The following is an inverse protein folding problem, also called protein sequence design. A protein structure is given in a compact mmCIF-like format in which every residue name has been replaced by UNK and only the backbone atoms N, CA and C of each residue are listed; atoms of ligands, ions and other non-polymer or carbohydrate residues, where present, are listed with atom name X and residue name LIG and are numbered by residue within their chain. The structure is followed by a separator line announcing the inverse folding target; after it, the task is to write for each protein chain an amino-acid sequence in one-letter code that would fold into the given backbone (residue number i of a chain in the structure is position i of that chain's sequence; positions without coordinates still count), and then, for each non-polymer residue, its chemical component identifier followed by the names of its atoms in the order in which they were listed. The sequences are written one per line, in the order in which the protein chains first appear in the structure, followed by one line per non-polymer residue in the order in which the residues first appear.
data_IF_437055491066
#
_entry.id   IF_437055491066
#
_cell.length_a   1.000
_cell.length_b   1.000
_cell.length_c   1.000
_cell.angle_alpha   90.00
_cell.angle_beta   90.00
_cell.angle_gamma   90.00
#
_symmetry.space_group_name_H-M   'P 1'
#
loop_
_entity.id
_entity.type
_entity.pdbx_description
1 polymer ?
#
# COMPACT_ATOMS: atom_id res chain seq x y z
N UNK A 1 -11.39 -35.10 60.55
CA UNK A 1 -10.68 -33.55 60.59
C UNK A 1 -10.53 -33.60 58.71
N UNK A 2 -11.48 -33.01 57.77
CA UNK A 2 -11.03 -33.39 55.88
C UNK A 2 -10.31 -32.16 55.43
N UNK A 3 -8.95 -32.65 55.21
CA UNK A 3 -7.85 -31.75 54.55
C UNK A 3 -7.99 -31.22 53.01
N UNK A 4 -8.77 -31.86 52.52
CA UNK A 4 -8.95 -32.08 51.01
C UNK A 4 -9.49 -30.88 50.30
N UNK A 5 -10.33 -30.32 50.94
CA UNK A 5 -11.67 -29.87 50.82
C UNK A 5 -10.97 -28.30 50.06
N UNK A 6 -9.60 -27.49 51.22
CA UNK A 6 -9.82 -26.56 50.49
C UNK A 6 -9.05 -26.52 49.19
N UNK A 7 -8.17 -27.33 48.69
CA UNK A 7 -7.43 -27.47 47.60
C UNK A 7 -8.24 -27.41 46.32
N UNK A 8 -9.04 -28.23 46.08
CA UNK A 8 -10.39 -28.10 45.11
C UNK A 8 -10.58 -26.34 45.30
N UNK A 9 -11.20 -25.87 45.89
CA UNK A 9 -11.73 -24.59 46.25
C UNK A 9 -10.53 -23.73 45.59
N UNK A 10 -9.24 -23.84 45.72
CA UNK A 10 -8.37 -22.77 45.34
C UNK A 10 -8.62 -23.09 43.50
N UNK A 11 -8.16 -24.57 43.15
CA UNK A 11 -8.09 -24.42 41.91
C UNK A 11 -9.44 -23.83 40.87
N UNK A 12 -10.75 -23.88 41.78
CA UNK A 12 -11.88 -23.35 40.79
C UNK A 12 -11.55 -22.01 41.12
N UNK A 13 -11.85 -21.59 42.38
CA UNK A 13 -10.68 -19.67 41.95
C UNK A 13 -10.13 -19.15 41.11
N UNK A 14 -9.27 -19.85 40.94
CA UNK A 14 -7.79 -19.59 40.08
C UNK A 14 -8.43 -19.93 38.35
N UNK A 15 -9.62 -21.08 38.25
CA UNK A 15 -9.95 -20.93 36.91
C UNK A 15 -10.94 -20.25 36.81
N UNK A 16 -11.62 -19.62 37.42
CA UNK A 16 -12.98 -18.85 37.06
C UNK A 16 -12.35 -17.05 37.08
N UNK A 17 -11.40 -17.16 37.84
CA UNK A 17 -10.63 -15.40 37.72
C UNK A 17 -9.89 -15.80 36.73
N UNK A 18 -9.33 -16.58 35.87
CA UNK A 18 -9.06 -16.96 34.20
C UNK A 18 -9.69 -16.69 33.49
N UNK A 19 -10.74 -17.29 33.49
CA UNK A 19 -12.03 -16.86 32.23
C UNK A 19 -12.43 -15.75 32.22
N UNK A 20 -12.52 -14.88 33.95
CA UNK A 20 -13.04 -13.75 33.94
C UNK A 20 -11.99 -12.50 32.89
N UNK A 21 -10.66 -13.62 33.36
CA UNK A 21 -9.99 -11.93 33.01
C UNK A 21 -9.44 -12.59 31.32
N UNK A 22 -9.91 -13.61 30.48
CA UNK A 22 -9.81 -13.81 29.25
C UNK A 22 -10.68 -12.79 28.53
N UNK A 23 -12.56 -13.54 29.13
CA UNK A 23 -13.43 -13.13 28.62
C UNK A 23 -13.45 -11.96 28.70
N UNK A 24 -12.78 -10.35 29.87
CA UNK A 24 -12.81 -9.28 29.41
C UNK A 24 -11.58 -8.63 28.61
N UNK A 25 -10.98 -9.58 28.38
CA UNK A 25 -9.59 -9.37 27.11
C UNK A 25 -10.18 -9.81 25.74
N UNK A 26 -10.78 -10.82 25.94
CA UNK A 26 -11.74 -10.79 24.39
C UNK A 26 -12.93 -10.20 24.32
N UNK A 27 -13.68 -9.27 25.38
CA UNK A 27 -14.04 -8.57 25.03
C UNK A 27 -13.36 -6.99 24.64
N UNK A 28 -12.35 -6.38 24.55
CA UNK A 28 -11.63 -5.44 24.92
C UNK A 28 -11.01 -5.44 23.24
N UNK A 29 -10.46 -6.47 22.78
CA UNK A 29 -10.15 -6.66 21.41
C UNK A 29 -10.99 -6.72 20.28
N UNK A 30 -12.38 -7.04 20.43
CA UNK A 30 -13.55 -6.82 20.06
C UNK A 30 -13.90 -5.67 19.04
N UNK A 31 -13.94 -4.28 20.45
CA UNK A 31 -13.97 -2.78 20.38
C UNK A 31 -12.62 -2.27 19.68
N UNK A 32 -11.29 -2.94 19.67
CA UNK A 32 -10.04 -2.18 19.41
C UNK A 32 -9.66 -3.00 17.90
N UNK A 33 -9.83 -3.92 17.33
CA UNK A 33 -9.20 -4.78 16.47
C UNK A 33 -9.99 -4.25 15.50
N UNK A 34 -11.44 -3.00 14.65
CA UNK A 34 -11.73 -2.69 13.78
C UNK A 34 -10.82 -1.25 13.78
N UNK A 35 -10.46 -0.96 14.73
CA UNK A 35 -9.16 0.43 15.04
C UNK A 35 -8.38 0.48 14.77
N UNK A 36 -7.55 -0.74 15.23
CA UNK A 36 -6.04 -1.19 14.53
C UNK A 36 -5.93 -1.41 12.58
N UNK A 37 -7.23 -1.99 12.11
CA UNK A 37 -7.22 -2.36 11.35
C UNK A 37 -7.31 -1.13 9.97
N UNK A 38 -7.54 0.31 10.32
CA UNK A 38 -8.54 1.37 9.77
C UNK A 38 -7.08 1.79 10.39
N UNK A 39 -6.31 1.80 10.81
CA UNK A 39 -4.71 2.73 11.22
C UNK A 39 -3.77 1.81 10.30
N UNK A 40 -3.59 0.80 9.94
CA UNK A 40 -2.92 -0.05 9.06
C UNK A 40 -3.14 0.22 7.85
N UNK A 41 -4.67 0.22 7.73
CA UNK A 41 -4.96 0.18 5.99
C UNK A 41 -4.27 1.69 5.66
N UNK A 42 -4.49 2.68 6.99
CA UNK A 42 -4.38 4.13 6.41
C UNK A 42 -2.49 4.30 6.18
N UNK A 43 -1.98 3.48 7.19
CA UNK A 43 -0.52 3.68 7.48
C UNK A 43 0.30 2.77 5.60
N UNK A 44 -0.91 1.50 5.13
CA UNK A 44 -0.25 1.22 3.89
C UNK A 44 -0.26 2.24 2.57
N UNK A 45 -1.53 2.83 2.89
CA UNK A 45 -1.86 4.12 1.64
C UNK A 45 -0.86 5.26 1.98
N UNK A 46 -0.54 5.54 2.83
CA UNK A 46 0.52 6.45 3.45
C UNK A 46 2.11 5.69 2.70
N UNK A 47 2.51 4.67 3.11
CA UNK A 47 3.78 4.00 2.50
C UNK A 47 3.74 4.31 1.20
N UNK A 48 2.37 3.79 0.28
CA UNK A 48 2.33 3.92 -0.90
C UNK A 48 2.33 5.54 -1.20
N UNK A 49 1.85 6.42 -1.07
CA UNK A 49 2.18 7.26 -1.61
C UNK A 49 3.43 7.65 -1.23
N UNK A 50 3.96 7.35 -0.42
CA UNK A 50 5.82 8.09 -0.67
C UNK A 50 6.32 7.27 -1.32
N UNK A 51 6.20 6.06 -1.90
CA UNK A 51 6.68 5.06 -2.60
C UNK A 51 6.60 6.30 -4.02
N UNK A 52 5.64 6.32 -4.29
CA UNK A 52 5.13 6.95 -5.74
C UNK A 52 5.75 8.54 -5.51
N UNK A 53 5.71 9.31 -4.47
CA UNK A 53 6.57 10.43 -4.34
C UNK A 53 7.94 10.02 -4.71
N UNK A 54 8.61 9.02 -3.82
CA UNK A 54 10.04 8.83 -4.52
C UNK A 54 10.21 8.42 -5.81
N UNK A 55 9.53 7.17 -6.18
CA UNK A 55 9.70 7.32 -7.67
C UNK A 55 9.83 8.45 -8.69
N UNK A 56 8.83 9.61 -8.47
CA UNK A 56 8.22 10.94 -8.90
C UNK A 56 9.50 11.91 -8.83
N UNK A 57 10.25 11.91 -7.47
CA UNK A 57 11.68 12.66 -7.54
C UNK A 57 12.56 12.03 -7.98
N UNK A 58 13.05 10.84 -8.04
CA UNK A 58 14.03 10.11 -9.01
C UNK A 58 13.48 9.95 -10.33
N UNK A 59 12.39 10.00 -11.10
CA UNK A 59 12.01 11.02 -12.55
C UNK A 59 12.74 12.00 -12.59
N UNK A 60 12.42 12.72 -11.95
CA UNK A 60 12.34 14.78 -12.04
C UNK A 60 13.60 14.35 -11.38
N UNK A 61 14.94 13.93 -10.78
CA UNK A 61 16.43 13.94 -10.41
C UNK A 61 17.07 13.32 -11.85
N UNK A 62 16.38 12.48 -12.43
CA UNK A 62 16.90 11.71 -13.98
C UNK A 62 16.92 12.84 -15.02
N UNK A 63 15.47 13.32 -15.53
CA UNK A 63 15.62 14.16 -16.27
C UNK A 63 16.32 15.38 -16.15
N UNK A 64 16.82 16.29 -15.03
CA UNK A 64 17.70 17.13 -14.81
C UNK A 64 18.92 16.84 -15.43
N UNK A 65 19.15 15.69 -15.18
CA UNK A 65 20.86 14.84 -15.68
C UNK A 65 21.22 14.74 -17.44
N UNK A 66 19.97 14.74 -18.01
CA UNK A 66 19.53 14.34 -19.31
C UNK A 66 19.67 12.77 -19.87
N UNK A 67 20.21 12.45 -20.98
CA UNK A 67 19.39 11.62 -21.58
C UNK A 67 20.34 9.82 -21.16
N UNK A 68 19.76 9.42 -20.99
CA UNK A 68 21.14 7.88 -20.77
C UNK A 68 21.00 7.80 -19.23
N UNK A 69 20.53 8.60 -18.24
CA UNK A 69 20.49 8.44 -16.69
C UNK A 69 19.58 7.34 -16.38
N UNK A 70 19.93 6.30 -15.68
CA UNK A 70 19.47 5.40 -15.06
C UNK A 70 19.36 5.11 -13.61
N UNK A 71 18.37 5.15 -13.04
CA UNK A 71 18.19 4.86 -11.60
C UNK A 71 17.21 3.21 -11.34
N UNK A 72 18.04 2.72 -10.01
CA UNK A 72 17.08 1.84 -9.30
C UNK A 72 16.24 2.22 -8.11
N UNK A 73 15.17 1.67 -8.08
CA UNK A 73 14.36 2.15 -6.93
C UNK A 73 13.34 1.04 -6.34
N UNK A 74 14.04 0.98 -5.15
CA UNK A 74 12.83 -0.24 -4.56
C UNK A 74 11.77 0.54 -4.30
N UNK A 75 10.61 -0.94 -4.24
CA UNK A 75 9.24 -0.52 -4.35
C UNK A 75 8.87 -2.28 -3.79
N UNK A 76 8.54 -1.61 -2.07
CA UNK A 76 7.85 -2.54 -1.47
C UNK A 76 6.45 -3.03 -1.59
N UNK A 77 5.69 -3.52 -2.39
CA UNK A 77 4.32 -3.63 -2.13
C UNK A 77 3.96 -4.43 -1.07
N UNK A 78 3.34 -4.25 -0.17
CA UNK A 78 2.83 -4.60 1.09
C UNK A 78 1.16 -5.24 0.76
N UNK A 79 0.35 -4.31 0.07
CA UNK A 79 -1.09 -5.04 -0.52
C UNK A 79 -1.29 -4.37 -0.81
N UNK A 80 -2.26 -4.76 -2.38
CA UNK A 80 -2.54 -3.92 -3.18
C UNK A 80 -1.79 -4.20 -4.50
N UNK A 81 -1.95 -3.16 -5.41
CA UNK A 81 -1.76 -3.60 -7.02
C UNK A 81 -0.79 -2.46 -7.33
N UNK A 82 0.51 -2.26 -7.86
CA UNK A 82 1.23 -0.99 -8.94
C UNK A 82 1.30 -1.58 -10.11
N UNK A 83 0.25 -0.85 -10.98
CA UNK A 83 0.35 -0.78 -12.07
C UNK A 83 0.91 0.11 -13.23
N UNK A 84 1.93 -0.36 -14.05
CA UNK A 84 2.66 0.99 -14.88
C UNK A 84 1.94 0.69 -15.83
N UNK A 85 1.29 2.05 -16.28
CA UNK A 85 1.14 1.58 -17.58
C UNK A 85 1.72 2.81 -18.38
N UNK A 86 1.91 1.93 -19.97
CA UNK A 86 2.71 2.82 -20.98
C UNK A 86 1.52 3.13 -21.99
N UNK A 87 0.51 2.61 -22.44
CA UNK A 87 -0.30 3.27 -23.47
C UNK A 87 -0.94 4.67 -22.99
N UNK A 88 -0.74 4.69 -21.59
CA UNK A 88 -1.71 5.82 -21.37
C UNK A 88 -0.51 6.68 -20.05
N UNK A 89 0.58 6.68 -20.27
CA UNK A 89 1.20 7.09 -19.50
C UNK A 89 1.29 7.35 -17.79
N UNK A 90 0.85 6.15 -17.43
CA UNK A 90 0.60 6.68 -15.94
C UNK A 90 1.09 5.48 -15.09
N UNK A 91 1.28 5.78 -13.59
CA UNK A 91 1.70 5.04 -12.43
C UNK A 91 0.62 4.94 -11.69
N UNK A 92 -0.28 3.63 -11.29
CA UNK A 92 -1.91 3.53 -11.01
C UNK A 92 -1.23 2.61 -9.30
N UNK A 93 -0.97 2.62 -9.13
CA UNK A 93 -1.58 1.90 -7.43
C UNK A 93 -2.62 1.73 -6.93
N UNK A 94 -3.46 0.03 -6.63
CA UNK A 94 -5.17 -0.02 -6.04
C UNK A 94 -5.31 -0.64 -4.88
N UNK A 95 -5.39 -1.01 -4.06
CA UNK A 95 -5.25 -1.15 -2.93
C UNK A 95 -7.13 -1.28 -2.18
N UNK A 96 -7.26 -2.69 -1.79
CA UNK A 96 -8.69 -2.61 -1.20
C UNK A 96 -8.93 -2.32 0.84
N UNK A 97 -9.72 -2.20 0.97
CA UNK A 97 -10.10 -1.63 2.41
C UNK A 97 -11.29 -1.55 3.15
N UNK A 98 -11.22 -1.55 4.09
CA UNK A 98 -12.52 -2.19 4.87
C UNK A 98 -13.31 -0.20 5.35
N UNK A 99 -12.33 0.68 4.87
CA UNK A 99 -12.81 2.18 5.21
C UNK A 99 -12.40 2.85 4.32
N UNK A 100 -12.88 3.98 4.00
CA UNK A 100 -12.33 5.11 2.92
C UNK A 100 -11.33 5.77 3.77
N UNK A 101 -10.57 5.98 2.46
CA UNK A 101 -9.39 6.80 3.18
C UNK A 101 -9.75 8.52 2.48
N UNK A 102 -10.36 8.89 2.08
CA UNK A 102 -11.05 9.54 1.37
C UNK A 102 -12.53 10.54 1.17
N UNK A 103 -12.47 11.62 0.86
CA UNK A 103 -14.41 11.01 0.56
C UNK A 103 -14.74 10.54 -1.05
N UNK A 104 -15.61 10.08 -0.85
CA UNK A 104 -16.22 8.99 -1.94
C UNK A 104 -16.56 9.38 -3.04
N UNK A 105 -15.83 9.23 -4.35
CA UNK A 105 -16.17 9.62 -5.33
C UNK A 105 -15.74 10.96 -5.79
N UNK A 106 -14.80 11.46 -5.09
CA UNK A 106 -14.10 12.84 -5.13
C UNK A 106 -12.48 12.65 -5.30
N UNK A 107 -12.24 12.71 -6.31
CA UNK A 107 -10.35 12.80 -6.59
C UNK A 107 -9.73 14.17 -5.60
N UNK A 108 -8.66 13.55 -4.85
CA UNK A 108 -8.02 14.41 -4.19
C UNK A 108 -6.29 14.37 -4.43
N UNK A 109 -5.56 15.80 -4.43
CA UNK A 109 -4.76 15.46 -5.00
C UNK A 109 -3.30 15.55 -4.15
N UNK A 110 -2.69 14.93 -3.69
CA UNK A 110 -1.89 14.79 -2.58
C UNK A 110 -0.21 14.75 -2.70
N UNK A 111 0.62 15.61 -3.35
CA UNK A 111 2.24 15.78 -4.15
C UNK A 111 1.87 15.43 -5.17
N UNK A 112 1.22 15.79 -5.78
CA UNK A 112 1.16 15.37 -7.51
C UNK A 112 0.74 13.88 -7.78
N UNK A 113 -0.11 13.44 -6.75
CA UNK A 113 -0.84 11.90 -7.09
C UNK A 113 -1.94 12.20 -6.62
N UNK A 114 -3.24 11.67 -7.92
CA UNK A 114 -4.43 12.20 -7.27
C UNK A 114 -4.98 10.25 -6.78
N UNK A 115 -5.36 10.60 -5.80
CA UNK A 115 -6.32 9.78 -4.90
C UNK A 115 -7.54 10.05 -5.08
N UNK A 116 -8.31 8.78 -5.36
CA UNK A 116 -9.59 8.24 -5.57
C UNK A 116 -10.46 7.11 -4.64
N UNK A 117 -11.16 7.48 -3.74
CA UNK A 117 -11.52 6.32 -2.89
C UNK A 117 -13.16 5.86 -3.41
N UNK A 118 -13.42 4.94 -3.71
CA UNK A 118 -14.97 4.49 -4.26
C UNK A 118 -15.04 3.19 -3.44
N UNK A 119 -16.32 3.44 -3.21
CA UNK A 119 -17.01 1.84 -2.58
C UNK A 119 -17.70 1.11 -3.50
N UNK A 120 -17.76 -0.42 -3.18
CA UNK A 120 -18.64 -0.97 -3.91
C UNK A 120 -18.61 -2.10 -2.98
N UNK A 121 -20.29 -1.75 -2.74
CA UNK A 121 -20.72 -2.63 -1.37
C UNK A 121 -20.30 -2.06 -0.08
N UNK A 122 -19.16 -3.34 0.21
CA UNK A 122 -19.21 -3.38 1.95
C UNK A 122 -17.41 -2.71 1.56
N UNK A 123 -16.42 -2.90 0.70
CA UNK A 123 -15.11 -2.53 0.14
C UNK A 123 -15.46 -1.19 -0.37
N UNK A 124 -13.82 -0.77 0.28
CA UNK A 124 -13.87 0.42 -0.45
C UNK A 124 -12.13 0.16 -1.30
N UNK A 125 -12.22 0.91 -2.54
CA UNK A 125 -11.09 1.07 -3.55
C UNK A 125 -10.17 2.14 -3.91
N UNK A 126 -9.31 2.06 -3.01
CA UNK A 126 -8.36 3.79 -3.36
C UNK A 126 -7.39 3.16 -4.14
N UNK A 127 -7.96 4.53 -5.29
CA UNK A 127 -6.77 4.33 -6.53
C UNK A 127 -5.71 5.71 -6.47
N UNK A 128 -4.61 5.37 -6.42
CA UNK A 128 -3.61 6.70 -6.38
C UNK A 128 -3.16 6.76 -7.65
N UNK A 129 -3.10 7.35 -8.43
CA UNK A 129 -2.56 8.24 -10.13
C UNK A 129 -1.88 8.84 -10.00
N UNK A 130 -0.64 8.27 -10.52
CA UNK A 130 0.30 9.63 -11.10
C UNK A 130 0.22 9.29 -12.68
N UNK A 131 -0.04 10.68 -12.88
CA UNK A 131 0.43 10.64 -14.46
C UNK A 131 1.46 11.43 -14.53
N UNK A 132 1.94 10.86 -15.91
CA UNK A 132 3.09 11.09 -16.45
C UNK A 132 3.39 12.15 -18.49
N UNK A 133 1.81 12.52 -18.77
CA UNK A 133 1.52 12.92 -19.80
C UNK A 133 2.64 13.58 -20.55
N UNK A 134 3.46 14.20 -20.17
CA UNK A 134 4.91 15.14 -20.42
C UNK A 134 5.85 13.70 -20.96
N UNK A 135 5.88 13.21 -20.60
CA UNK A 135 6.68 12.03 -21.15
C UNK A 135 5.90 10.83 -21.51
N UNK A 136 6.73 10.00 -22.18
CA UNK A 136 6.36 8.60 -22.84
C UNK A 136 7.12 7.17 -21.64
N UNK A 137 5.84 6.82 -20.93
CA UNK A 137 6.16 5.67 -20.27
C UNK A 137 6.30 4.19 -21.16
N UNK A 138 7.45 4.15 -20.54
CA UNK A 138 6.98 2.41 -21.56
C UNK A 138 7.53 0.99 -20.58
N UNK A 139 7.57 0.04 -20.68
CA UNK A 139 7.81 -1.27 -19.82
C UNK A 139 8.63 -1.98 -21.03
N UNK A 140 9.95 -2.23 -20.35
CA UNK A 140 10.68 -2.98 -21.01
C UNK A 140 10.70 -2.53 -22.81
N UNK A 141 10.82 -1.09 -22.89
CA UNK A 141 10.80 -0.88 -24.06
C UNK A 141 9.47 -0.75 -25.10
N UNK A 142 7.86 -1.16 -24.15
CA UNK A 142 7.07 -1.39 -25.14
C UNK A 142 5.65 -0.69 -23.94
N UNK A 143 4.78 -0.31 -25.09
CA UNK A 143 3.44 0.25 -24.50
C UNK A 143 2.42 -0.34 -24.04
N UNK A 144 2.97 -1.47 -22.99
CA UNK A 144 2.10 -2.22 -22.36
C UNK A 144 1.83 -1.96 -21.02
N UNK A 145 1.18 -2.34 -20.10
CA UNK A 145 0.47 -2.24 -19.03
C UNK A 145 1.39 -3.68 -18.07
N UNK A 146 1.97 -2.89 -17.11
CA UNK A 146 2.66 -4.16 -16.46
C UNK A 146 2.01 -3.85 -14.66
N UNK A 147 1.35 -5.04 -14.27
CA UNK A 147 0.99 -5.25 -13.06
C UNK A 147 1.89 -5.87 -12.34
N UNK A 148 2.17 -5.33 -11.00
CA UNK A 148 2.66 -5.99 -10.00
C UNK A 148 2.23 -6.20 -8.30
N UNK A 149 2.03 -7.45 -7.94
CA UNK A 149 1.28 -7.92 -6.89
C UNK A 149 2.15 -7.34 -5.46
N UNK A 150 1.50 -7.89 -4.69
CA UNK A 150 2.07 -7.59 -3.30
C UNK A 150 3.36 -8.84 -3.13
N UNK A 151 4.29 -9.16 -2.56
CA UNK A 151 5.50 -9.77 -2.65
C UNK A 151 6.01 -9.52 -0.96
N UNK A 152 7.21 -10.50 -0.47
CA UNK A 152 7.78 -10.43 0.51
C UNK A 152 9.01 -9.76 0.42
N UNK A 153 9.22 -9.57 -0.78
CA UNK A 153 10.86 -9.07 -1.28
C UNK A 153 10.27 -8.01 -2.51
N UNK A 154 10.81 -6.90 -2.34
CA UNK A 154 10.85 -5.41 -2.88
C UNK A 154 11.66 -5.81 -4.43
N UNK A 155 10.91 -4.81 -5.14
CA UNK A 155 10.79 -4.99 -6.77
C UNK A 155 12.06 -3.96 -6.90
N UNK A 156 13.09 -4.25 -7.84
CA UNK A 156 14.30 -3.68 -8.30
C UNK A 156 13.88 -3.33 -9.81
N UNK A 157 13.08 -1.90 -9.23
CA UNK A 157 12.48 -1.08 -10.54
C UNK A 157 13.75 -0.35 -11.19
N UNK A 158 14.00 -0.29 -12.39
CA UNK A 158 14.95 0.28 -12.82
C UNK A 158 14.59 1.38 -13.47
N UNK A 159 14.16 2.42 -13.95
CA UNK A 159 13.70 3.42 -14.85
C UNK A 159 15.42 4.38 -15.15
N UNK A 160 14.93 4.57 -16.69
CA UNK A 160 16.05 4.82 -17.40
C UNK A 160 15.16 5.94 -18.42
N UNK A 161 16.14 6.90 -18.53
CA UNK A 161 16.03 8.00 -19.38
C UNK A 161 16.38 7.89 -20.56
N UNK A 162 15.92 7.34 -21.58
CA UNK A 162 15.94 7.23 -23.22
C UNK A 162 15.95 8.61 -23.78
N UNK A 163 15.78 9.58 -23.88
CA UNK A 163 15.61 11.20 -24.09
C UNK A 163 14.88 11.24 -25.08
N UNK A 164 14.58 11.55 -26.83
CA UNK A 164 13.61 11.70 -27.52
C UNK A 164 12.94 13.33 -27.75
N UNK A 165 12.16 13.29 -28.27
CA UNK A 165 11.12 14.43 -28.61
C UNK A 165 10.02 15.12 -27.65
N UNK A 166 9.89 13.72 -27.29
CA UNK A 166 9.39 13.32 -25.88
C UNK A 166 9.89 12.44 -24.73
N UNK A 167 10.54 13.16 -23.67
CA UNK A 167 11.27 12.44 -23.11
C UNK A 167 10.80 10.46 -22.87
N UNK A 168 11.16 9.95 -22.89
CA UNK A 168 11.11 8.07 -22.62
C UNK A 168 11.63 7.62 -21.53
N UNK A 169 10.91 7.22 -20.71
CA UNK A 169 10.96 6.74 -19.37
C UNK A 169 10.45 5.08 -19.91
N UNK A 170 11.35 4.54 -19.54
CA UNK A 170 11.85 3.29 -19.45
C UNK A 170 11.36 2.36 -18.11
N UNK A 171 10.52 1.40 -18.21
CA UNK A 171 10.86 0.61 -16.65
C UNK A 171 11.37 -0.54 -16.74
N UNK A 172 12.48 -1.64 -16.05
CA UNK A 172 12.52 -2.63 -16.37
C UNK A 172 12.63 -3.19 -14.59
N UNK A 173 12.39 -4.67 -14.69
CA UNK A 173 12.36 -4.96 -13.35
C UNK A 173 13.37 -6.03 -13.53
N UNK A 174 14.37 -6.22 -12.36
CA UNK A 174 15.46 -7.17 -12.06
C UNK A 174 14.99 -7.95 -10.51
#
# INVERSE_FOLDING_TARGET
MKRGEKSGQVWIETVIYTLIALTMIGAVLVFITPKIKETQDRAVIEQTLNVLQNIDGVVASMIQGGPGNKRIVNVGIKEGTLEINGANDTLTFELQTDKGFSEEGKTINIGGIDVLTKRVQNIYYVTLTKNYSNYDVKFEGKNEAKTLTQGTTPYMITIENKGGTKTVLDFTIN
#
